data_IF_391668486650
#
_entry.id   IF_391668486650
#
_cell.length_a   1.000
_cell.length_b   1.000
_cell.length_c   1.000
_cell.angle_alpha   90.00
_cell.angle_beta   90.00
_cell.angle_gamma   90.00
#
_symmetry.space_group_name_H-M   'P 1'
#
loop_
_entity.id
_entity.type
_entity.pdbx_description
1 polymer ?
#
# COMPACT_ATOMS: atom_id res chain seq x y z
N UNK A 1 -62.53 -63.11 -21.10
CA UNK A 1 -63.70 -62.29 -21.82
C UNK A 1 -64.15 -60.97 -20.64
N UNK A 2 -63.95 -59.74 -21.47
CA UNK A 2 -64.59 -58.70 -21.03
C UNK A 2 -64.06 -58.38 -19.20
N UNK A 3 -63.85 -56.86 -19.49
CA UNK A 3 -63.95 -55.63 -19.89
C UNK A 3 -63.34 -54.21 -19.58
N UNK A 4 -62.31 -53.62 -19.31
CA UNK A 4 -62.74 -51.87 -19.35
C UNK A 4 -62.02 -51.77 -18.03
N UNK A 5 -61.32 -50.46 -17.78
CA UNK A 5 -61.07 -49.09 -17.28
C UNK A 5 -61.48 -48.51 -16.77
N UNK A 6 -60.96 -47.82 -15.81
CA UNK A 6 -61.04 -46.13 -14.90
C UNK A 6 -59.91 -45.83 -14.43
N UNK A 7 -59.15 -44.72 -15.58
CA UNK A 7 -58.07 -43.99 -15.04
C UNK A 7 -58.74 -43.04 -13.71
N UNK A 8 -57.75 -42.69 -12.92
CA UNK A 8 -57.84 -41.93 -11.49
C UNK A 8 -56.37 -41.42 -11.42
N UNK A 9 -56.35 -40.24 -11.81
CA UNK A 9 -55.03 -39.28 -11.62
C UNK A 9 -54.59 -39.17 -10.17
N UNK A 10 -53.25 -39.83 -10.13
CA UNK A 10 -52.64 -39.72 -9.05
C UNK A 10 -51.28 -38.85 -8.85
N UNK A 11 -51.44 -37.70 -8.05
CA UNK A 11 -50.69 -36.12 -7.67
C UNK A 11 -50.02 -36.77 -6.65
N UNK A 12 -48.42 -37.92 -6.82
CA UNK A 12 -47.64 -37.90 -5.96
C UNK A 12 -46.65 -37.02 -5.44
N UNK A 13 -46.89 -35.72 -4.60
CA UNK A 13 -45.73 -35.10 -4.34
C UNK A 13 -44.58 -36.41 -3.60
N UNK A 14 -43.31 -36.13 -4.28
CA UNK A 14 -42.21 -36.91 -4.07
C UNK A 14 -41.85 -35.75 -2.82
N UNK A 15 -41.44 -35.79 -1.77
CA UNK A 15 -40.76 -35.47 -0.69
C UNK A 15 -38.98 -35.80 -1.13
N UNK A 16 -38.21 -34.75 -1.84
CA UNK A 16 -37.11 -35.72 -1.69
C UNK A 16 -36.07 -34.57 -0.37
N UNK A 17 -35.61 -35.51 -0.03
CA UNK A 17 -34.70 -35.42 1.41
C UNK A 17 -33.30 -35.94 0.53
N UNK A 18 -32.49 -33.71 0.55
CA UNK A 18 -31.29 -33.84 0.10
C UNK A 18 -30.78 -33.81 1.00
N UNK A 19 -29.74 -34.59 1.36
CA UNK A 19 -28.88 -34.68 2.93
C UNK A 19 -28.02 -33.31 2.76
N UNK A 20 -27.48 -32.61 4.10
CA UNK A 20 -26.11 -31.50 3.76
C UNK A 20 -25.12 -32.24 3.92
N UNK A 21 -24.78 -32.33 2.75
CA UNK A 21 -22.77 -32.76 3.44
C UNK A 21 -22.07 -31.31 3.89
N UNK A 22 -21.90 -31.71 5.20
CA UNK A 22 -21.09 -30.60 5.84
C UNK A 22 -19.91 -30.75 5.28
N UNK A 23 -18.76 -30.10 4.73
CA UNK A 23 -17.42 -30.17 3.95
C UNK A 23 -17.24 -28.87 4.39
N UNK A 24 -16.50 -28.79 5.40
CA UNK A 24 -15.23 -27.39 5.79
C UNK A 24 -15.74 -26.04 6.59
N UNK A 25 -15.83 -26.44 7.66
CA UNK A 25 -15.13 -25.43 8.49
C UNK A 25 -14.73 -24.69 8.46
N UNK A 26 -14.40 -23.37 7.76
CA UNK A 26 -13.08 -22.62 7.28
C UNK A 26 -12.93 -21.63 8.86
N UNK A 27 -12.06 -22.23 9.36
CA UNK A 27 -11.43 -21.57 10.75
C UNK A 27 -11.93 -19.81 10.44
N UNK A 28 -12.22 -19.48 11.73
CA UNK A 28 -12.60 -17.76 11.70
C UNK A 28 -11.13 -17.39 11.44
N UNK A 29 -11.10 -16.92 10.75
CA UNK A 29 -10.71 -15.59 10.30
C UNK A 29 -10.12 -14.49 11.60
N UNK A 30 -9.12 -14.96 12.80
CA UNK A 30 -8.34 -13.99 13.84
C UNK A 30 -8.75 -12.63 13.08
N UNK A 31 -9.12 -11.67 13.25
CA UNK A 31 -8.90 -10.20 12.65
C UNK A 31 -7.85 -10.01 12.93
N UNK A 32 -7.13 -9.20 11.84
CA UNK A 32 -5.75 -8.46 12.23
C UNK A 32 -6.08 -7.52 12.96
N UNK A 33 -4.22 -7.76 13.75
CA UNK A 33 -4.15 -7.01 14.79
C UNK A 33 -4.99 -6.16 15.48
N UNK A 34 -5.48 -5.42 16.33
CA UNK A 34 -6.07 -4.62 17.00
C UNK A 34 -5.09 -4.04 17.04
N UNK A 35 -5.29 -2.61 16.34
CA UNK A 35 -4.25 -1.37 16.64
C UNK A 35 -4.15 -0.95 18.25
N UNK A 36 -3.34 -1.27 19.28
CA UNK A 36 -3.22 -0.83 20.66
C UNK A 36 -3.43 0.64 20.68
N UNK A 37 -4.58 1.28 21.04
CA UNK A 37 -4.36 2.51 21.03
C UNK A 37 -3.27 3.52 21.33
N UNK A 38 -2.54 3.71 20.28
CA UNK A 38 -1.64 4.87 20.42
C UNK A 38 -1.83 6.18 20.95
N UNK A 39 -1.17 6.79 22.27
CA UNK A 39 -1.57 7.64 22.90
C UNK A 39 -1.39 8.80 21.89
N UNK A 40 -1.76 9.52 21.40
CA UNK A 40 -1.14 10.51 20.77
C UNK A 40 -1.09 11.51 21.25
N UNK A 41 0.42 12.25 21.67
CA UNK A 41 0.19 13.36 22.14
C UNK A 41 1.02 14.68 21.40
N UNK A 42 1.00 14.58 19.92
CA UNK A 42 1.67 15.35 18.77
C UNK A 42 0.43 15.81 18.14
N UNK A 43 0.75 17.06 17.31
CA UNK A 43 -0.43 17.38 16.41
C UNK A 43 0.59 17.37 15.08
N UNK A 44 -0.48 16.95 13.85
CA UNK A 44 0.18 16.87 12.82
C UNK A 44 1.35 18.32 12.75
N UNK A 45 1.03 19.00 12.43
CA UNK A 45 2.47 20.45 12.45
C UNK A 45 3.61 19.99 13.46
N UNK A 46 3.12 19.48 14.87
CA UNK A 46 4.49 18.52 15.53
C UNK A 46 5.46 17.89 14.71
N UNK A 47 4.57 16.81 13.93
CA UNK A 47 4.89 15.93 13.14
C UNK A 47 5.84 16.42 11.71
N UNK A 48 5.40 17.36 11.35
CA UNK A 48 6.22 18.15 10.41
C UNK A 48 7.65 18.80 10.95
N UNK A 49 7.11 19.54 11.75
CA UNK A 49 8.21 20.23 12.33
C UNK A 49 9.47 19.45 13.05
N UNK A 50 9.20 18.22 13.22
CA UNK A 50 9.83 17.27 13.47
C UNK A 50 10.83 16.66 12.23
N UNK A 51 10.04 16.35 11.07
CA UNK A 51 10.32 15.45 10.11
C UNK A 51 10.19 15.66 9.24
N UNK A 52 11.43 17.03 8.65
CA UNK A 52 11.13 18.09 7.19
C UNK A 52 10.67 17.04 5.86
N UNK A 53 10.25 15.96 5.66
CA UNK A 53 10.07 15.61 4.55
C UNK A 53 9.13 14.24 5.12
N UNK A 54 7.84 13.99 4.44
CA UNK A 54 7.38 13.43 4.50
C UNK A 54 7.07 12.22 3.49
N UNK A 55 7.55 10.86 3.63
CA UNK A 55 8.19 10.19 2.69
C UNK A 55 6.90 8.87 1.89
N UNK A 56 6.23 8.68 2.59
CA UNK A 56 5.03 7.85 2.39
C UNK A 56 3.73 8.01 3.49
N UNK A 57 2.68 7.43 3.24
CA UNK A 57 1.38 7.46 3.87
C UNK A 57 0.33 6.24 3.51
N UNK A 58 0.35 6.01 4.43
CA UNK A 58 -0.66 4.67 4.63
C UNK A 58 -2.04 5.10 5.68
N UNK A 59 -3.18 4.07 5.25
CA UNK A 59 -4.99 4.46 5.95
C UNK A 59 -4.83 3.03 6.70
N UNK A 60 -4.86 2.78 7.48
CA UNK A 60 -4.80 0.94 8.56
C UNK A 60 -6.25 0.38 7.97
N UNK A 61 -6.23 -0.74 8.05
CA UNK A 61 -7.30 -1.97 7.02
C UNK A 61 -8.81 -1.42 7.68
N UNK A 62 -9.26 -0.93 8.88
CA UNK A 62 -10.13 -0.39 9.53
C UNK A 62 -10.26 0.88 9.17
N UNK A 63 -9.78 1.40 8.72
CA UNK A 63 -10.54 3.02 8.59
C UNK A 63 -9.98 3.97 9.80
N UNK A 64 -9.40 3.57 10.90
CA UNK A 64 -9.43 4.42 11.80
C UNK A 64 -8.55 4.95 12.17
N UNK A 65 -6.97 4.64 11.68
CA UNK A 65 -5.87 5.97 11.56
C UNK A 65 -4.89 5.62 10.22
N UNK A 66 -4.14 6.25 10.23
CA UNK A 66 -3.39 7.18 9.53
C UNK A 66 -1.80 6.72 9.93
N UNK A 67 -0.78 5.72 8.75
CA UNK A 67 0.34 6.17 9.35
C UNK A 67 1.18 6.80 8.55
N UNK A 68 2.18 7.55 8.96
CA UNK A 68 3.13 8.54 8.30
C UNK A 68 4.38 8.18 8.65
N UNK A 69 5.20 8.01 7.77
CA UNK A 69 6.95 7.91 7.55
C UNK A 69 7.33 9.13 7.46
N UNK A 70 8.50 9.63 8.13
CA UNK A 70 8.84 10.83 8.25
C UNK A 70 10.80 10.38 8.57
N UNK A 71 11.27 11.04 8.59
CA UNK A 71 13.18 11.55 8.76
C UNK A 71 13.21 11.16 10.06
N UNK A 72 12.49 11.18 11.39
CA UNK A 72 12.19 11.18 12.11
C UNK A 72 11.29 10.19 13.04
N UNK A 73 11.27 9.30 12.17
CA UNK A 73 10.61 7.82 12.59
C UNK A 73 8.99 7.80 11.94
N UNK A 74 8.24 6.99 12.56
CA UNK A 74 7.07 6.40 11.34
C UNK A 74 5.75 6.73 12.79
N UNK A 75 5.12 7.61 12.37
CA UNK A 75 3.96 8.14 13.32
C UNK A 75 2.58 7.48 13.11
N UNK A 76 1.52 7.32 13.89
CA UNK A 76 -0.15 7.09 13.46
C UNK A 76 -0.66 8.31 14.07
N UNK A 77 -2.56 8.26 13.90
CA UNK A 77 -2.90 9.34 14.29
C UNK A 77 -3.64 8.26 15.56
N UNK A 78 -4.07 8.85 16.36
CA UNK A 78 -4.49 8.60 17.71
C UNK A 78 -6.08 9.20 17.62
N UNK A 79 -6.74 9.92 17.19
CA UNK A 79 -7.95 10.74 17.35
C UNK A 79 -7.37 12.02 17.70
N UNK A 80 -9.21 12.81 17.29
CA UNK A 80 -8.87 14.16 17.85
C UNK A 80 -7.94 15.26 17.55
N UNK A 81 -7.22 15.19 15.97
CA UNK A 81 -6.02 15.70 15.37
C UNK A 81 -4.72 15.23 16.08
N UNK A 82 -4.63 14.41 16.80
CA UNK A 82 -3.68 14.37 17.99
C UNK A 82 -2.94 12.68 16.74
N UNK A 83 -1.23 12.82 16.83
CA UNK A 83 -0.54 11.51 16.48
C UNK A 83 0.22 10.91 17.61
N UNK A 84 1.40 9.73 17.51
CA UNK A 84 2.12 8.92 18.43
C UNK A 84 3.11 8.64 17.39
N UNK A 85 4.11 7.99 17.66
CA UNK A 85 5.21 7.35 17.11
C UNK A 85 4.51 5.43 17.38
N UNK A 86 4.48 4.71 16.16
CA UNK A 86 3.89 3.33 16.33
C UNK A 86 5.16 2.63 17.24
N UNK A 87 6.19 2.76 16.42
CA UNK A 87 7.55 2.33 17.24
C UNK A 87 8.80 3.56 18.39
N UNK A 88 8.85 3.43 19.90
CA UNK A 88 9.86 4.44 20.18
C UNK A 88 10.88 3.83 19.72
N UNK A 89 11.33 2.63 19.18
CA UNK A 89 12.34 2.10 18.76
C UNK A 89 12.87 3.01 17.04
N UNK A 90 11.91 3.79 16.39
CA UNK A 90 12.42 4.24 15.45
C UNK A 90 12.28 5.99 15.58
N UNK A 91 12.01 6.32 16.63
CA UNK A 91 12.38 7.66 16.95
C UNK A 91 13.76 7.93 16.57
N UNK A 92 13.99 9.16 15.59
CA UNK A 92 15.17 9.30 15.14
C UNK A 92 15.60 8.66 14.03
N UNK A 93 14.97 7.29 13.39
CA UNK A 93 15.29 6.79 12.09
C UNK A 93 14.98 7.81 11.13
N UNK A 94 15.26 7.77 9.88
CA UNK A 94 14.93 7.79 8.79
C UNK A 94 13.92 6.76 8.19
N UNK A 95 12.86 6.77 7.70
CA UNK A 95 12.13 5.79 7.31
C UNK A 95 11.68 6.03 5.94
N UNK A 96 12.12 5.63 5.29
CA UNK A 96 12.31 5.96 2.95
C UNK A 96 10.63 5.47 3.14
N UNK A 97 10.19 3.95 3.82
CA UNK A 97 9.21 3.22 3.56
C UNK A 97 9.46 2.10 4.47
N UNK A 98 7.87 0.94 4.76
CA UNK A 98 7.87 -0.22 4.97
C UNK A 98 7.19 -1.10 4.29
N UNK A 99 7.26 -2.39 5.02
CA UNK A 99 6.18 -3.58 4.35
C UNK A 99 6.01 -3.99 5.74
N UNK A 100 4.68 -4.47 6.26
CA UNK A 100 3.86 -5.35 6.96
C UNK A 100 3.50 -6.07 6.14
N UNK A 101 3.85 -7.74 6.31
CA UNK A 101 3.29 -8.60 5.68
C UNK A 101 1.75 -9.21 6.13
N UNK A 102 0.69 -8.97 5.33
CA UNK A 102 -0.06 -9.13 5.47
C UNK A 102 -0.82 -11.08 5.99
N UNK A 103 -0.16 -11.77 6.08
CA UNK A 103 -0.46 -13.28 6.47
C UNK A 103 0.30 -13.25 8.00
N UNK A 104 1.24 -12.45 8.15
CA UNK A 104 2.17 -12.93 9.24
C UNK A 104 2.95 -11.30 9.90
N UNK A 105 1.29 -10.29 10.30
CA UNK A 105 1.95 -9.26 10.93
C UNK A 105 3.27 -9.15 11.63
N UNK A 106 3.94 -10.08 12.43
CA UNK A 106 4.60 -10.31 13.33
C UNK A 106 6.19 -10.15 12.35
N UNK A 107 6.44 -10.14 11.18
CA UNK A 107 7.30 -10.07 9.97
C UNK A 107 7.36 -8.10 9.57
N UNK A 108 8.07 -7.48 9.77
CA UNK A 108 7.97 -6.11 9.41
C UNK A 108 9.55 -5.93 8.78
N UNK A 109 9.09 -5.09 8.03
CA UNK A 109 10.61 -3.94 7.17
C UNK A 109 10.57 -3.05 7.05
N UNK A 110 11.56 -1.97 7.54
CA UNK A 110 11.49 -1.04 7.36
C UNK A 110 12.74 -0.51 6.60
N UNK A 111 13.22 0.66 5.85
CA UNK A 111 14.05 1.34 5.05
C UNK A 111 14.07 2.95 5.26
N UNK A 112 15.41 2.93 5.09
CA UNK A 112 16.24 4.42 4.69
C UNK A 112 17.38 4.51 4.69
N UNK A 113 18.38 5.64 5.70
CA UNK A 113 19.53 6.26 5.25
C UNK A 113 20.60 4.85 5.37
N UNK A 114 20.06 4.33 6.55
CA UNK A 114 20.68 2.89 6.83
C UNK A 114 20.51 1.71 6.48
N UNK A 115 20.07 1.54 5.51
CA UNK A 115 19.61 0.13 4.61
C UNK A 115 18.22 -0.19 5.27
N UNK A 116 18.28 -1.55 5.35
CA UNK A 116 16.99 -2.30 5.15
C UNK A 116 17.37 -3.13 6.93
N UNK A 117 16.12 -2.95 7.41
CA UNK A 117 15.92 -3.70 8.64
C UNK A 117 14.83 -4.41 8.74
N UNK A 118 14.62 -5.31 9.66
CA UNK A 118 13.55 -6.35 9.71
C UNK A 118 13.93 -7.12 10.92
N UNK A 119 11.97 -6.99 11.28
CA UNK A 119 11.66 -7.65 12.66
C UNK A 119 10.78 -9.25 12.56
N UNK A 120 11.36 -10.10 13.20
CA UNK A 120 10.37 -11.50 13.09
C UNK A 120 9.38 -11.26 14.52
N UNK A 121 9.34 -10.23 14.93
CA UNK A 121 8.28 -10.29 16.15
C UNK A 121 7.83 -9.13 16.55
N UNK A 122 7.03 -8.46 15.50
CA UNK A 122 5.71 -7.57 15.54
C UNK A 122 6.83 -6.52 16.10
N UNK A 123 7.86 -5.98 15.56
CA UNK A 123 8.67 -4.55 16.25
C UNK A 123 9.33 -4.48 17.31
N UNK A 124 9.97 -6.18 18.11
CA UNK A 124 10.23 -5.90 19.05
C UNK A 124 11.69 -5.68 19.57
N UNK A 125 12.49 -6.82 18.28
CA UNK A 125 13.85 -6.52 18.23
C UNK A 125 13.49 -6.48 16.25
N UNK A 126 14.85 -6.16 16.16
CA UNK A 126 15.60 -5.93 14.80
C UNK A 126 16.59 -5.63 14.30
N UNK A 127 16.73 -6.72 12.91
CA UNK A 127 18.04 -6.98 12.62
C UNK A 127 18.07 -6.27 10.92
N UNK A 128 19.45 -5.79 10.65
CA UNK A 128 19.53 -5.05 9.60
C UNK A 128 19.78 -6.60 8.49
N UNK A 129 19.18 -6.29 7.29
CA UNK A 129 19.16 -7.12 6.50
C UNK A 129 19.51 -6.60 4.81
N UNK A 130 20.54 -6.61 3.86
CA UNK A 130 21.02 -5.90 3.00
C UNK A 130 22.07 -6.45 2.27
N UNK A 131 22.33 -7.80 2.64
CA UNK A 131 23.20 -8.65 1.40
C UNK A 131 22.84 -7.84 0.31
N UNK A 132 24.03 -7.61 -0.55
CA UNK A 132 24.09 -7.06 -1.89
C UNK A 132 23.80 -5.91 -2.12
N UNK A 133 23.57 -4.90 -0.81
CA UNK A 133 23.14 -3.32 -0.86
C UNK A 133 24.32 -2.93 -0.74
N UNK A 134 24.45 -1.88 -1.45
CA UNK A 134 25.64 -0.68 -1.41
C UNK A 134 26.02 -0.58 -0.16
N UNK A 135 27.10 0.24 0.36
CA UNK A 135 27.52 0.54 2.16
C UNK A 135 27.85 1.79 2.18
N UNK A 136 27.42 2.91 2.31
CA UNK A 136 26.06 2.94 2.64
C UNK A 136 25.26 2.63 1.65
N UNK A 137 23.85 2.28 2.32
CA UNK A 137 22.71 2.65 1.32
C UNK A 137 21.45 3.51 1.26
N UNK A 138 21.60 4.61 0.90
CA UNK A 138 20.75 5.70 1.46
C UNK A 138 19.30 5.37 0.43
N UNK A 139 18.61 4.65 1.18
CA UNK A 139 16.85 4.09 0.66
C UNK A 139 15.64 5.26 0.67
N UNK A 140 15.62 5.83 -0.55
CA UNK A 140 14.96 6.72 -1.31
C UNK A 140 13.43 6.40 -0.73
N UNK A 141 12.76 5.10 -1.58
CA UNK A 141 11.91 4.28 -1.76
C UNK A 141 11.39 3.11 -1.54
N UNK A 142 10.76 2.56 -0.82
CA UNK A 142 10.87 0.84 -0.18
C UNK A 142 9.36 0.09 -0.02
N UNK A 143 9.31 -0.77 -1.17
CA UNK A 143 7.92 -1.55 -1.48
C UNK A 143 8.38 -3.14 -1.19
N UNK A 144 7.01 -3.89 -0.65
CA UNK A 144 7.35 -5.03 -0.02
C UNK A 144 6.06 -5.87 -0.90
N UNK A 145 5.91 -6.80 -1.30
CA UNK A 145 4.97 -7.64 -1.05
C UNK A 145 4.95 -9.36 -0.85
N UNK A 146 3.91 -9.55 -0.69
CA UNK A 146 3.44 -11.37 -0.55
C UNK A 146 2.98 -11.80 -1.57
N UNK A 147 3.59 -12.95 -1.77
CA UNK A 147 3.40 -13.80 -3.08
C UNK A 147 3.50 -15.28 -2.42
N UNK A 148 2.11 -15.75 -2.42
CA UNK A 148 2.06 -17.18 -1.62
C UNK A 148 3.15 -17.25 -0.53
N UNK A 149 3.95 -17.58 0.10
CA UNK A 149 4.65 -18.31 0.74
C UNK A 149 6.11 -17.02 1.21
N UNK A 150 6.37 -16.44 -0.09
CA UNK A 150 7.26 -15.76 -0.30
C UNK A 150 7.40 -14.04 -0.34
N UNK A 151 8.40 -13.52 0.38
CA UNK A 151 8.23 -11.92 -0.08
C UNK A 151 9.08 -11.37 -0.42
N UNK A 152 8.76 -10.58 -1.29
CA UNK A 152 9.72 -9.80 -2.48
C UNK A 152 9.36 -8.84 -2.02
N UNK A 153 10.49 -7.97 -1.90
CA UNK A 153 10.97 -6.43 -1.78
C UNK A 153 11.48 -5.50 -3.03
N UNK A 154 11.15 -4.47 -2.55
CA UNK A 154 12.02 -3.39 -3.43
C UNK A 154 12.53 -2.42 -2.78
N UNK A 155 13.87 -1.78 -3.15
CA UNK A 155 14.48 -0.37 -3.13
C UNK A 155 14.76 0.24 -3.90
N UNK A 156 14.81 1.03 -4.00
CA UNK A 156 15.18 2.51 -4.81
C UNK A 156 16.80 3.20 -3.67
N UNK A 157 18.09 2.66 -4.16
CA UNK A 157 19.19 3.13 -3.94
C UNK A 157 19.37 4.82 -4.35
N UNK A 158 19.12 5.73 -3.86
CA UNK A 158 19.68 7.00 -4.36
C UNK A 158 21.21 7.12 -4.99
N UNK A 159 21.47 7.55 -6.19
CA UNK A 159 22.12 7.47 -6.83
C UNK A 159 22.98 6.16 -7.52
N UNK A 160 22.46 5.19 -7.65
CA UNK A 160 22.45 3.82 -7.95
C UNK A 160 21.29 3.02 -8.56
N UNK A 161 20.16 2.90 -8.46
CA UNK A 161 18.84 2.58 -8.80
C UNK A 161 18.13 1.81 -7.90
N UNK A 162 17.74 0.71 -8.24
CA UNK A 162 16.34 -0.14 -7.86
C UNK A 162 16.85 -1.37 -7.65
N UNK A 163 16.97 -1.65 -6.51
CA UNK A 163 17.16 -3.47 -6.09
C UNK A 163 15.96 -3.96 -5.83
N UNK A 164 16.36 -5.19 -5.84
CA UNK A 164 15.11 -6.43 -5.58
C UNK A 164 15.51 -7.56 -4.60
N UNK A 165 14.94 -7.71 -3.69
CA UNK A 165 15.29 -9.31 -2.80
C UNK A 165 14.01 -9.76 -3.02
N UNK A 166 14.12 -11.02 -3.65
CA UNK A 166 12.97 -12.58 -3.78
C UNK A 166 12.98 -13.43 -2.56
N UNK A 167 13.43 -12.79 -1.48
CA UNK A 167 14.25 -13.84 -0.29
C UNK A 167 13.77 -13.09 1.07
N UNK A 168 12.37 -12.09 1.06
CA UNK A 168 12.81 -11.26 2.01
C UNK A 168 14.22 -10.49 2.70
N UNK A 169 14.73 -9.91 2.00
CA UNK A 169 15.57 -9.37 2.47
C UNK A 169 17.02 -9.98 2.51
N UNK A 170 16.93 -11.19 2.63
CA UNK A 170 17.98 -11.90 2.65
C UNK A 170 19.44 -11.56 1.57
N UNK A 171 18.94 -11.30 0.59
CA UNK A 171 19.83 -11.19 -0.77
C UNK A 171 19.38 -10.09 -1.46
N UNK A 172 20.14 -9.06 -1.64
CA UNK A 172 19.73 -7.96 -2.76
C UNK A 172 20.32 -7.82 -4.24
N UNK A 173 20.31 -7.77 -4.88
CA UNK A 173 20.49 -7.46 -6.75
C UNK A 173 20.22 -6.31 -7.41
N UNK A 174 20.98 -5.56 -7.68
CA UNK A 174 20.77 -4.25 -9.07
C UNK A 174 19.52 -4.71 -9.48
N UNK A 175 18.65 -4.13 -10.20
CA UNK A 175 17.60 -4.89 -11.08
C UNK A 175 17.42 -3.60 -12.16
N UNK A 176 17.89 -2.44 -11.87
CA UNK A 176 17.91 -1.39 -12.58
C UNK A 176 19.07 -0.25 -12.31
N UNK A 177 19.80 -0.48 -13.07
CA UNK A 177 20.67 1.27 -12.49
C UNK A 177 19.84 2.15 -12.61
N UNK A 178 20.04 3.27 -12.32
CA UNK A 178 18.99 4.76 -12.33
C UNK A 178 20.14 5.86 -11.73
N UNK A 179 20.07 6.87 -12.71
CA UNK A 179 20.42 8.41 -12.73
C UNK A 179 19.89 9.20 -12.58
N UNK A 180 18.63 9.23 -12.15
CA UNK A 180 17.84 10.21 -11.59
C UNK A 180 16.94 9.73 -10.14
N UNK A 181 16.35 10.67 -9.85
CA UNK A 181 15.18 11.08 -8.75
C UNK A 181 13.86 9.65 -8.78
N UNK A 182 13.74 9.22 -8.03
CA UNK A 182 12.41 8.57 -7.68
C UNK A 182 12.09 9.10 -6.64
N UNK A 183 10.55 9.40 -7.01
CA UNK A 183 9.69 9.70 -5.52
C UNK A 183 9.01 8.85 -5.34
N UNK A 184 8.29 7.66 -5.65
CA UNK A 184 7.32 7.11 -5.37
C UNK A 184 7.57 5.62 -5.92
N UNK A 185 7.67 4.42 -5.25
CA UNK A 185 7.76 3.38 -5.77
C UNK A 185 5.94 2.57 -4.93
N UNK A 186 5.41 1.63 -6.22
CA UNK A 186 4.36 0.96 -5.66
C UNK A 186 4.10 -0.28 -6.51
N UNK A 187 3.72 -0.89 -6.12
CA UNK A 187 3.54 -2.67 -7.03
C UNK A 187 2.09 -2.88 -6.67
N UNK A 188 1.66 -3.13 -8.22
CA UNK A 188 0.42 -3.48 -9.03
C UNK A 188 0.25 -5.14 -8.40
N UNK A 189 0.08 -5.77 -7.95
CA UNK A 189 -0.12 -7.41 -7.70
C UNK A 189 -1.35 -8.24 -8.71
N UNK A 190 -1.87 -7.25 -9.18
CA UNK A 190 -3.29 -7.76 -10.52
C UNK A 190 -2.38 -7.91 -11.82
N UNK A 191 -1.73 -6.93 -11.84
CA UNK A 191 -0.63 -6.60 -13.10
C UNK A 191 0.80 -7.75 -13.14
N UNK A 192 1.43 -8.22 -11.58
CA UNK A 192 2.81 -8.13 -11.79
C UNK A 192 3.95 -7.03 -11.79
N UNK A 193 3.66 -6.08 -11.35
CA UNK A 193 4.05 -4.87 -12.08
C UNK A 193 4.38 -3.80 -11.04
N UNK A 194 5.77 -3.64 -10.72
CA UNK A 194 6.49 -2.59 -9.69
C UNK A 194 6.33 -1.12 -11.13
N UNK A 195 5.71 -0.23 -10.47
CA UNK A 195 5.59 1.01 -11.04
C UNK A 195 6.61 2.04 -10.13
N UNK A 196 7.58 3.10 -10.73
CA UNK A 196 8.30 3.93 -9.85
C UNK A 196 8.02 5.25 -10.65
N UNK A 197 7.61 6.27 -9.91
CA UNK A 197 7.86 7.39 -10.44
C UNK A 197 9.18 8.31 -10.33
N UNK A 198 8.92 8.69 -11.32
CA UNK A 198 10.62 9.65 -11.34
C UNK A 198 10.12 11.14 -12.10
N UNK A 199 11.43 11.36 -12.06
CA UNK A 199 11.41 13.01 -12.39
C UNK A 199 9.99 13.80 -13.46
N UNK A 200 10.41 12.96 -14.55
CA UNK A 200 9.27 13.50 -15.85
C UNK A 200 8.46 12.04 -16.52
N UNK A 201 8.68 11.02 -15.82
CA UNK A 201 8.13 9.49 -15.91
C UNK A 201 8.06 9.09 -15.19
N UNK A 202 6.89 7.79 -15.73
CA UNK A 202 6.78 6.78 -15.07
C UNK A 202 7.72 5.29 -15.74
N UNK A 203 8.25 4.98 -14.91
CA UNK A 203 8.98 3.55 -15.43
C UNK A 203 8.11 1.80 -15.16
N UNK A 204 8.44 1.67 -15.74
CA UNK A 204 7.60 0.09 -14.89
C UNK A 204 7.98 -0.61 -15.49
N UNK A 205 8.35 -2.40 -15.15
CA UNK A 205 8.67 -3.50 -15.42
C UNK A 205 7.78 -4.73 -15.91
N UNK A 206 7.83 -4.72 -17.31
CA UNK A 206 6.51 -5.46 -18.26
C UNK A 206 7.74 -6.97 -18.91
N UNK A 207 7.57 -8.18 -19.07
CA UNK A 207 8.06 -9.18 -19.91
C UNK A 207 9.30 -9.01 -20.00
N UNK A 208 10.14 -8.81 -18.59
CA UNK A 208 11.70 -8.96 -18.19
C UNK A 208 12.36 -7.63 -19.36
N UNK A 209 11.49 -6.72 -19.30
CA UNK A 209 11.83 -5.36 -19.82
C UNK A 209 11.20 -4.23 -19.09
N UNK A 210 11.85 -3.22 -18.89
CA UNK A 210 11.82 -1.94 -18.21
C UNK A 210 11.39 -0.93 -19.31
N UNK A 211 10.01 -0.25 -19.23
CA UNK A 211 9.51 0.53 -20.04
C UNK A 211 9.36 2.02 -19.24
N UNK A 212 9.02 2.74 -20.45
CA UNK A 212 8.64 4.45 -19.60
C UNK A 212 7.45 4.74 -20.61
N UNK A 213 6.87 5.17 -19.57
CA UNK A 213 5.61 6.45 -19.64
C UNK A 213 5.22 7.35 -19.21
N UNK A 214 4.76 8.28 -20.07
CA UNK A 214 4.34 9.48 -19.17
C UNK A 214 2.76 9.28 -18.72
N UNK A 215 2.24 10.40 -18.06
CA UNK A 215 1.19 10.77 -17.79
C UNK A 215 0.88 12.05 -18.64
N UNK A 216 -0.53 11.11 -18.93
CA UNK A 216 -1.22 12.63 -20.40
C UNK A 216 -1.22 14.09 -19.42
N UNK A 217 -0.81 15.19 -20.27
CA UNK A 217 -1.55 16.16 -19.49
C UNK A 217 -0.69 16.82 -18.12
N UNK A 218 0.45 15.87 -17.84
CA UNK A 218 1.10 16.12 -16.70
C UNK A 218 2.86 16.38 -17.43
N UNK A 219 3.65 17.47 -16.73
CA UNK A 219 5.17 17.31 -16.75
C UNK A 219 5.96 17.07 -15.49
N UNK A 220 4.49 17.15 -14.16
CA UNK A 220 5.93 16.64 -12.94
C UNK A 220 4.98 15.83 -12.41
N UNK A 221 5.66 14.65 -12.04
CA UNK A 221 5.11 13.50 -10.79
C UNK A 221 5.23 13.69 -9.64
N UNK A 222 4.73 13.81 -8.28
CA UNK A 222 4.78 14.02 -6.95
C UNK A 222 5.12 12.56 -6.61
N UNK A 223 3.83 11.62 -6.63
CA UNK A 223 3.62 10.39 -5.87
C UNK A 223 3.02 9.43 -6.66
N UNK A 224 2.85 8.03 -6.42
CA UNK A 224 2.26 7.18 -7.55
C UNK A 224 1.48 6.52 -6.05
N UNK A 225 0.46 5.83 -6.36
CA UNK A 225 -0.04 4.49 -5.24
C UNK A 225 -0.93 3.34 -5.95
N UNK A 226 -1.01 2.57 -6.38
CA UNK A 226 -1.84 1.56 -6.35
C UNK A 226 -3.15 1.14 -5.51
N UNK A 227 -4.17 1.26 -5.94
CA UNK A 227 -5.13 0.26 -5.02
C UNK A 227 -4.91 -0.93 -5.51
N UNK A 228 -4.67 -1.99 -4.47
CA UNK A 228 -4.24 -3.42 -4.50
C UNK A 228 -5.58 -4.21 -4.80
N UNK A 229 -6.90 -3.79 -4.92
CA UNK A 229 -7.62 -4.57 -4.76
C UNK A 229 -8.45 -4.05 -6.23
N UNK A 230 -8.37 -3.32 -6.80
CA UNK A 230 -8.81 -3.23 -8.23
C UNK A 230 -7.63 -3.10 -9.64
N UNK A 231 -6.41 -2.68 -9.02
CA UNK A 231 -5.16 -2.33 -9.55
C UNK A 231 -5.14 -0.75 -10.01
N UNK A 232 -6.04 -0.23 -9.89
CA UNK A 232 -6.01 1.05 -9.95
C UNK A 232 -4.74 2.19 -9.51
N UNK A 233 -4.32 2.38 -10.81
CA UNK A 233 -2.73 3.38 -10.30
C UNK A 233 -3.31 4.65 -10.20
N UNK A 234 -3.25 5.34 -8.88
CA UNK A 234 -3.04 6.82 -8.77
C UNK A 234 -2.09 8.00 -9.26
N UNK A 235 -1.92 8.58 -10.02
CA UNK A 235 -0.45 9.11 -9.83
C UNK A 235 -1.03 11.15 -9.48
N UNK A 236 -0.27 11.61 -8.53
CA UNK A 236 -0.30 12.88 -7.80
C UNK A 236 0.85 13.72 -9.23
N UNK A 237 -0.25 14.40 -9.65
CA UNK A 237 0.93 15.94 -10.54
C UNK A 237 0.69 17.20 -10.35
N UNK A 238 1.73 18.07 -11.35
CA UNK A 238 0.66 19.19 -10.42
C UNK A 238 -0.89 20.03 -11.41
N UNK A 239 -0.96 18.95 -12.37
CA UNK A 239 -2.48 19.13 -12.76
C UNK A 239 -3.61 18.51 -11.79
N UNK A 240 -3.18 17.74 -10.81
CA UNK A 240 -3.99 16.99 -9.74
C UNK A 240 -3.56 15.19 -9.97
N UNK A 241 -4.94 14.49 -9.53
CA UNK A 241 -4.64 13.12 -9.70
C UNK A 241 -5.23 12.68 -11.03
N UNK A 242 -4.16 12.12 -11.48
CA UNK A 242 -4.92 11.35 -12.86
C UNK A 242 -4.69 9.76 -12.35
N UNK A 243 -5.93 9.02 -12.74
CA UNK A 243 -5.71 7.47 -12.67
C UNK A 243 -6.04 7.23 -13.80
N UNK A 244 -4.86 5.66 -13.72
CA UNK A 244 -4.95 4.39 -14.82
C UNK A 244 -5.82 3.15 -14.49
N UNK A 245 -6.47 3.03 -15.74
CA UNK A 245 -7.65 1.41 -15.11
C UNK A 245 -7.39 0.87 -16.65
N UNK A 246 -7.48 0.11 -16.44
CA UNK A 246 -7.18 -0.92 -17.65
C UNK A 246 -6.86 -0.55 -18.42
N UNK A 247 -5.84 0.33 -18.82
CA UNK A 247 -4.61 0.29 -19.24
C UNK A 247 -4.78 1.88 -19.80
N UNK A 248 -5.74 2.62 -19.47
CA UNK A 248 -6.29 4.00 -19.74
C UNK A 248 -6.19 4.61 -18.79
N UNK A 249 -5.77 6.20 -19.43
CA UNK A 249 -5.67 6.90 -18.36
C UNK A 249 -6.75 8.10 -17.91
N UNK A 250 -7.63 8.87 -16.90
CA UNK A 250 -8.28 9.67 -16.99
C UNK A 250 -8.07 10.40 -15.88
N UNK A 251 -8.38 11.87 -15.57
CA UNK A 251 -8.25 12.68 -14.31
C UNK A 251 -9.36 11.94 -13.75
N UNK A 252 -8.72 12.05 -12.15
CA UNK A 252 -10.10 11.65 -11.22
C UNK A 252 -11.32 12.97 -10.96
N UNK A 253 -12.03 11.86 -11.16
CA UNK A 253 -13.05 13.25 -11.53
C UNK A 253 -13.36 13.98 -10.53
N UNK A 254 -13.19 13.64 -8.93
CA UNK A 254 -13.65 14.14 -7.35
C UNK A 254 -12.47 15.68 -7.53
N UNK A 255 -12.57 16.49 -7.55
CA UNK A 255 -11.51 17.80 -7.56
C UNK A 255 -11.19 17.77 -5.99
N UNK A 256 -9.87 18.00 -5.81
CA UNK A 256 -9.25 17.73 -4.64
C UNK A 256 -9.74 19.56 -4.22
N UNK A 257 -9.81 19.43 -2.39
CA UNK A 257 -9.66 20.73 -2.03
C UNK A 257 -8.15 22.39 -2.53
N UNK A 258 -7.54 21.32 -2.64
CA UNK A 258 -6.41 21.89 -3.25
C UNK A 258 -5.24 20.64 -3.43
N UNK A 259 -4.06 21.09 -4.50
CA UNK A 259 -3.22 20.68 -5.27
C UNK A 259 -2.49 19.09 -3.96
N UNK A 260 -3.03 17.78 -4.20
CA UNK A 260 -2.56 16.89 -3.41
C UNK A 260 -1.11 16.10 -3.91
N UNK A 261 0.17 16.34 -3.03
CA UNK A 261 1.14 16.16 -3.51
C UNK A 261 1.68 14.73 -3.50
N UNK A 262 1.25 14.25 -2.18
CA UNK A 262 0.91 12.87 -1.66
C UNK A 262 -0.28 12.08 -1.89
N UNK A 263 -0.42 10.82 -2.65
CA UNK A 263 -1.90 10.22 -2.52
C UNK A 263 -1.48 8.75 -1.98
N UNK A 264 -2.39 8.06 -1.35
CA UNK A 264 -2.01 6.54 -0.94
C UNK A 264 -3.26 6.35 -1.17
N UNK A 265 -4.05 4.94 -1.32
CA UNK A 265 -5.21 3.75 -1.33
C UNK A 265 -6.02 3.76 0.04
N UNK A 266 -7.51 4.28 -0.05
CA UNK A 266 -8.01 4.63 0.69
C UNK A 266 -8.43 2.74 1.47
N UNK A 267 -9.40 3.13 2.99
CA UNK A 267 -9.56 1.90 3.11
C UNK A 267 -11.33 1.99 3.61
N UNK A 268 -12.13 0.50 3.89
CA UNK A 268 -13.36 1.07 3.78
C UNK A 268 -14.08 2.10 3.05
N UNK A 269 -14.97 3.21 3.70
CA UNK A 269 -15.49 4.34 2.42
C UNK A 269 -15.05 5.23 1.63
N UNK A 270 -13.57 4.99 1.94
CA UNK A 270 -12.75 5.69 1.52
C UNK A 270 -11.92 4.81 0.34
N UNK A 271 -11.99 5.46 -0.98
CA UNK A 271 -10.84 5.44 -2.06
C UNK A 271 -9.62 5.90 -1.54
N UNK A 272 -9.57 7.08 -2.07
CA UNK A 272 -8.12 7.50 -1.95
C UNK A 272 -7.80 8.34 -0.68
N UNK A 273 -6.69 8.88 0.10
CA UNK A 273 -6.24 9.46 1.33
C UNK A 273 -5.02 10.47 0.50
N UNK A 274 -4.71 11.56 0.91
CA UNK A 274 -3.49 12.38 0.26
C UNK A 274 -3.44 13.60 1.27
N UNK A 275 -2.26 13.93 0.88
CA UNK A 275 -2.07 15.45 1.84
C UNK A 275 -1.69 16.14 0.80
N UNK A 276 -2.54 17.74 0.59
CA UNK A 276 -2.47 18.46 0.25
C UNK A 276 -0.62 19.61 0.49
N UNK A 277 -0.74 20.52 -0.34
CA UNK A 277 0.69 21.40 -0.41
C UNK A 277 0.38 22.17 0.98
N UNK A 278 -0.97 22.60 1.27
CA UNK A 278 -0.85 23.30 2.81
C UNK A 278 -1.14 22.20 3.80
N UNK A 279 -0.19 20.82 3.71
CA UNK A 279 0.02 19.54 4.44
C UNK A 279 -1.12 19.03 5.07
N UNK A 280 -2.48 19.86 4.75
CA UNK A 280 -3.76 18.81 5.19
C UNK A 280 -3.89 17.90 4.51
N UNK A 281 -4.23 16.54 5.50
CA UNK A 281 -4.98 15.55 5.12
C UNK A 281 -6.14 15.20 4.32
N UNK A 282 -6.61 15.09 3.75
CA UNK A 282 -8.08 14.70 3.26
C UNK A 282 -8.34 13.31 2.76
N UNK A 283 -9.63 12.55 2.58
CA UNK A 283 -9.76 11.32 2.20
C UNK A 283 -11.44 11.88 1.31
N UNK A 284 -11.06 10.61 0.07
CA UNK A 284 -11.86 10.89 -0.77
C UNK A 284 -12.98 9.92 -0.23
N UNK A 285 -14.12 9.90 -0.14
CA UNK A 285 -15.13 8.87 -0.37
C UNK A 285 -16.91 9.53 -0.89
N UNK A 286 -17.10 8.90 -1.70
CA UNK A 286 -18.48 9.15 -2.71
C UNK A 286 -18.20 10.08 -3.48
N UNK A 287 -17.16 10.23 -4.51
CA UNK A 287 -16.60 11.36 -4.98
C UNK A 287 -16.26 12.64 -4.55
N UNK A 288 -16.21 12.62 -3.20
CA UNK A 288 -15.83 14.06 -2.41
C UNK A 288 -14.98 13.68 -1.49
N UNK A 289 -14.15 14.84 -1.72
CA UNK A 289 -12.92 15.00 -0.92
C UNK A 289 -13.44 15.91 0.49
N UNK A 290 -12.98 14.97 1.43
CA UNK A 290 -13.33 15.44 3.21
C UNK A 290 -12.11 16.03 3.49
N UNK A 291 -11.26 16.99 4.71
CA UNK A 291 -10.46 17.09 5.37
C UNK A 291 -10.53 15.64 6.25
N UNK A 292 -9.31 15.29 6.67
CA UNK A 292 -9.56 14.49 7.50
C UNK A 292 -8.60 14.84 9.01
N UNK A 293 -9.65 14.70 10.34
CA UNK A 293 -9.66 14.97 11.13
C UNK A 293 -8.93 13.72 12.47
#
# INVERSE_FOLDING_TARGET
MKRLLRAGMVITVLALLAGCSESGRSKPVTPAVTAAAIPGDLTYQDVLQKGEVVHNLTMTADARHVWVGTHSGLYSSAGEGLWGLVFPQLEQEDVAGWFVDPQDPRQIFTAGSDGVMHSQDGGKTWTRTGEGLPKPANIGSFVGIREGDQIRLFAFVTGEGIYQSADAGGRWKLWLPLDQEVYAMDYNPLEDRLYVAAQYNLLYHENGQWHTETVPDAQQVYCLAVDRQTGVLAVATERGIMEKADGEWRPLAAKAPEKLIVVAPGAGPYRWVGIGESAFVYALADDKWTKWN
#
